data_IF_275773772904
#
_entry.id   IF_275773772904
#
_cell.length_a   1.000
_cell.length_b   1.000
_cell.length_c   1.000
_cell.angle_alpha   90.00
_cell.angle_beta   90.00
_cell.angle_gamma   90.00
#
_symmetry.space_group_name_H-M   'P 1'
#
loop_
_entity.id
_entity.type
_entity.pdbx_description
1 polymer ?
#
# COMPACT_ATOMS: atom_id res chain seq x y z
N UNK A 1 -32.81 -2.95 -11.06
CA UNK A 1 -32.62 -2.95 -9.61
C UNK A 1 -32.06 -1.70 -9.50
N UNK A 2 -32.45 -0.69 -8.39
CA UNK A 2 -32.47 0.67 -8.56
C UNK A 2 -30.79 1.30 -7.68
N UNK A 3 -30.45 1.97 -8.13
CA UNK A 3 -28.56 2.14 -7.87
C UNK A 3 -28.43 2.51 -6.05
N UNK A 4 -29.54 2.73 -5.53
CA UNK A 4 -28.59 2.11 -4.04
C UNK A 4 -28.68 0.98 -3.33
N UNK A 5 -29.19 0.06 -3.97
CA UNK A 5 -29.73 -1.28 -4.16
C UNK A 5 -27.82 -1.97 -4.37
N UNK A 6 -27.78 -1.90 -5.29
CA UNK A 6 -26.74 -2.10 -6.12
C UNK A 6 -25.27 -1.35 -5.28
N UNK A 7 -25.89 0.02 -4.69
CA UNK A 7 -24.20 0.57 -4.08
C UNK A 7 -24.16 -0.30 -2.52
N UNK A 8 -25.72 -0.69 -2.28
CA UNK A 8 -25.33 -1.57 -0.10
C UNK A 8 -24.53 -2.84 -0.65
N UNK A 9 -25.09 -3.02 -1.94
CA UNK A 9 -24.52 -4.52 -2.48
C UNK A 9 -23.06 -4.81 -2.53
N UNK A 10 -22.80 -3.64 -2.92
CA UNK A 10 -20.71 -3.46 -3.42
C UNK A 10 -20.57 -3.28 -1.74
N UNK A 11 -21.10 -2.33 -1.12
CA UNK A 11 -20.83 -1.90 0.63
C UNK A 11 -20.43 -2.89 1.07
N UNK A 12 -21.59 -4.27 1.18
CA UNK A 12 -21.54 -5.59 1.77
C UNK A 12 -20.40 -6.31 1.03
N UNK A 13 -19.94 -6.94 0.05
CA UNK A 13 -19.60 -7.21 -0.20
C UNK A 13 -17.75 -6.75 -0.16
N UNK A 14 -17.30 -5.81 -0.10
CA UNK A 14 -16.44 -5.36 0.47
C UNK A 14 -16.02 -4.78 1.97
N UNK A 15 -17.32 -4.75 2.88
CA UNK A 15 -16.75 -5.13 4.25
C UNK A 15 -16.85 -7.24 4.51
N UNK A 16 -16.81 -7.94 4.06
CA UNK A 16 -17.02 -9.04 4.15
C UNK A 16 -15.54 -9.26 3.49
N UNK A 17 -15.12 -8.96 2.46
CA UNK A 17 -13.53 -8.98 1.84
C UNK A 17 -13.02 -8.50 3.09
N UNK A 18 -13.05 -7.02 3.85
CA UNK A 18 -12.61 -6.57 5.05
C UNK A 18 -12.59 -7.81 6.50
N UNK A 19 -13.58 -8.37 6.20
CA UNK A 19 -13.53 -8.72 7.50
C UNK A 19 -12.73 -10.21 7.40
N UNK A 20 -12.38 -10.49 6.24
CA UNK A 20 -11.69 -12.39 6.39
C UNK A 20 -10.45 -11.54 5.71
N UNK A 21 -10.19 -10.14 5.46
CA UNK A 21 -8.93 -9.75 5.31
C UNK A 21 -8.47 -10.25 6.92
N UNK A 22 -9.02 -9.65 7.90
CA UNK A 22 -8.44 -9.64 9.08
C UNK A 22 -8.24 -10.95 9.90
N UNK A 23 -8.42 -11.98 9.46
CA UNK A 23 -8.01 -13.34 9.60
C UNK A 23 -7.07 -14.08 9.75
N UNK A 24 -6.59 -14.02 11.23
CA UNK A 24 -4.93 -14.25 11.27
C UNK A 24 -4.61 -15.73 11.04
N UNK A 25 -5.61 -16.72 11.23
CA UNK A 25 -5.42 -18.19 10.78
C UNK A 25 -5.70 -18.81 9.62
N UNK A 26 -5.68 -17.53 8.71
CA UNK A 26 -6.11 -17.71 7.06
C UNK A 26 -4.93 -17.39 6.31
N UNK A 27 -4.12 -17.81 6.14
CA UNK A 27 -2.72 -17.77 5.15
C UNK A 27 -2.76 -17.13 3.69
N UNK A 28 -3.76 -16.20 3.76
CA UNK A 28 -3.76 -15.67 2.15
C UNK A 28 -2.43 -14.65 1.83
N UNK A 29 -2.42 -14.96 0.59
CA UNK A 29 -1.22 -14.19 0.18
C UNK A 29 -1.92 -13.31 -1.03
N UNK A 30 -3.28 -13.30 -1.63
CA UNK A 30 -3.63 -11.76 -2.26
C UNK A 30 -5.03 -12.02 -2.44
N UNK A 31 -5.95 -10.68 -2.71
CA UNK A 31 -7.23 -11.09 -3.03
C UNK A 31 -7.40 -9.62 -4.30
N UNK A 32 -8.75 -10.51 -4.58
CA UNK A 32 -9.10 -9.29 -5.63
C UNK A 32 -10.74 -9.11 -5.51
N UNK A 33 -10.94 -7.91 -5.42
CA UNK A 33 -12.23 -7.54 -5.15
C UNK A 33 -12.82 -7.18 -6.68
N UNK A 34 -13.71 -7.83 -7.58
CA UNK A 34 -14.30 -7.46 -9.04
C UNK A 34 -13.73 -7.81 -9.82
N UNK A 35 -12.99 -9.04 -9.69
CA UNK A 35 -12.20 -9.28 -10.60
C UNK A 35 -12.59 -9.45 -11.79
N UNK A 36 -11.53 -8.81 -12.87
CA UNK A 36 -12.26 -8.75 -14.43
C UNK A 36 -12.09 -10.03 -15.03
N UNK A 37 -13.57 -10.47 -15.27
CA UNK A 37 -14.12 -11.86 -15.85
C UNK A 37 -15.15 -11.32 -16.60
N UNK A 38 -14.92 -12.27 -17.84
CA UNK A 38 -16.01 -12.42 -18.66
C UNK A 38 -17.45 -12.55 -17.88
N UNK A 39 -17.34 -12.92 -16.79
CA UNK A 39 -18.36 -13.54 -16.27
C UNK A 39 -18.37 -13.05 -15.04
N UNK A 40 -19.43 -12.29 -14.96
CA UNK A 40 -19.73 -11.02 -13.16
C UNK A 40 -20.56 -12.07 -12.23
N UNK A 41 -19.75 -13.53 -11.74
CA UNK A 41 -20.05 -14.30 -10.51
C UNK A 41 -19.12 -14.19 -9.31
N UNK A 42 -17.89 -13.77 -9.71
CA UNK A 42 -17.28 -14.09 -8.74
C UNK A 42 -17.11 -12.12 -8.41
N UNK A 43 -17.39 -12.26 -7.18
CA UNK A 43 -17.28 -10.92 -5.99
C UNK A 43 -15.80 -10.78 -5.68
N UNK A 44 -15.02 -11.81 -4.85
CA UNK A 44 -14.15 -11.82 -4.47
C UNK A 44 -13.37 -13.04 -4.87
N UNK A 45 -12.03 -12.92 -4.87
CA UNK A 45 -11.16 -13.97 -5.42
C UNK A 45 -9.62 -14.26 -4.28
N UNK A 46 -9.54 -15.39 -3.53
CA UNK A 46 -8.72 -15.14 -2.57
C UNK A 46 -7.66 -16.12 -3.09
N UNK A 47 -6.32 -15.48 -3.05
CA UNK A 47 -5.17 -16.58 -3.39
C UNK A 47 -4.59 -17.06 -2.11
N UNK A 48 -3.77 -18.39 -1.51
CA UNK A 48 -3.36 -18.76 -0.42
C UNK A 48 -1.79 -19.13 -0.57
N UNK A 49 -0.84 -19.12 0.63
CA UNK A 49 0.15 -19.41 0.53
C UNK A 49 0.73 -21.14 -0.43
N UNK A 50 -0.28 -21.67 0.20
CA UNK A 50 0.01 -23.50 -0.56
C UNK A 50 -0.82 -23.75 -1.78
N UNK A 51 -0.67 -21.82 -2.98
CA UNK A 51 -1.19 -21.91 -4.03
C UNK A 51 -2.38 -22.10 -4.14
N UNK A 52 -3.53 -22.17 -3.55
CA UNK A 52 -4.72 -22.78 -3.44
C UNK A 52 -5.42 -21.38 -4.05
N UNK A 53 -6.50 -21.13 -4.25
CA UNK A 53 -7.26 -20.56 -4.75
C UNK A 53 -8.86 -20.19 -3.94
N UNK A 54 -10.04 -19.42 -4.13
CA UNK A 54 -11.10 -19.40 -3.43
C UNK A 54 -11.82 -18.66 -4.18
N UNK A 55 -12.89 -18.85 -5.13
CA UNK A 55 -13.81 -17.88 -5.83
C UNK A 55 -15.25 -17.83 -4.53
N UNK A 56 -15.43 -16.47 -4.29
CA UNK A 56 -16.50 -15.95 -3.29
C UNK A 56 -17.19 -15.20 -4.03
N UNK A 57 -18.90 -15.08 -3.93
CA UNK A 57 -19.86 -14.80 -4.54
C UNK A 57 -20.76 -14.32 -2.90
N UNK A 58 -20.89 -13.09 -3.02
CA UNK A 58 -22.08 -12.69 -2.12
C UNK A 58 -23.08 -12.24 -2.41
N UNK A 59 -24.15 -12.73 -2.16
CA UNK A 59 -25.49 -12.73 -2.44
C UNK A 59 -26.71 -11.98 -1.11
N UNK A 60 -26.94 -10.70 -0.74
CA UNK A 60 -27.67 -10.12 -0.10
C UNK A 60 -28.82 -10.28 -0.34
N UNK A 61 -30.36 -10.19 0.26
CA UNK A 61 -31.29 -9.98 0.51
C UNK A 61 -31.88 -9.27 1.37
N UNK A 62 -33.18 -9.09 1.25
CA UNK A 62 -34.26 -8.68 2.23
C UNK A 62 -35.32 -9.07 2.95
N UNK A 63 -35.42 -10.28 1.83
CA UNK A 63 -36.46 -11.51 1.52
C UNK A 63 -35.83 -12.76 1.94
N UNK A 64 -36.19 -13.87 2.61
CA UNK A 64 -35.84 -14.64 3.20
C UNK A 64 -35.38 -15.43 1.71
N UNK A 65 -33.79 -15.95 2.28
CA UNK A 65 -33.06 -16.61 0.66
C UNK A 65 -33.97 -18.45 0.73
N UNK A 66 -34.27 -18.60 -0.13
CA UNK A 66 -34.42 -20.40 -0.07
C UNK A 66 -33.58 -20.83 -1.24
N UNK A 67 -33.78 -22.19 -0.68
CA UNK A 67 -32.85 -23.25 -1.19
C UNK A 67 -32.74 -23.31 -2.41
N UNK A 68 -33.59 -23.22 -3.88
CA UNK A 68 -33.68 -23.30 -4.61
C UNK A 68 -32.65 -22.29 -5.30
N UNK A 69 -32.62 -20.68 -4.67
CA UNK A 69 -31.78 -19.78 -4.89
C UNK A 69 -30.32 -20.00 -4.70
N UNK A 70 -30.10 -20.66 -3.68
CA UNK A 70 -28.67 -21.19 -3.80
C UNK A 70 -28.23 -22.09 -4.38
N UNK A 71 -28.96 -23.19 -4.56
CA UNK A 71 -28.26 -23.98 -5.74
C UNK A 71 -28.01 -23.61 -6.84
N UNK A 72 -29.26 -22.79 -7.46
CA UNK A 72 -28.57 -21.48 -8.81
C UNK A 72 -27.71 -21.32 -8.84
N UNK A 73 -26.89 -20.09 -7.65
CA UNK A 73 -25.93 -19.57 -7.18
C UNK A 73 -24.84 -20.49 -7.58
N UNK A 74 -24.79 -21.86 -6.21
CA UNK A 74 -23.79 -22.77 -6.12
C UNK A 74 -23.03 -22.86 -7.66
N UNK A 75 -24.24 -23.52 -8.85
CA UNK A 75 -23.74 -23.48 -9.95
C UNK A 75 -23.01 -22.59 -10.78
N UNK A 76 -23.97 -21.54 -10.71
CA UNK A 76 -23.29 -20.58 -11.73
C UNK A 76 -21.91 -19.92 -11.01
N UNK A 77 -21.25 -20.18 -9.86
CA UNK A 77 -20.27 -19.69 -9.34
C UNK A 77 -19.13 -21.06 -9.43
N UNK A 78 -19.52 -21.92 -9.76
CA UNK A 78 -18.66 -22.92 -9.98
C UNK A 78 -18.18 -23.28 -11.66
N UNK A 79 -19.41 -22.80 -12.40
CA UNK A 79 -19.26 -22.43 -13.91
C UNK A 79 -18.48 -21.50 -14.14
N UNK A 80 -18.54 -20.23 -13.32
CA UNK A 80 -17.98 -18.84 -14.04
C UNK A 80 -16.32 -18.94 -13.80
N UNK A 81 -15.71 -18.83 -12.92
CA UNK A 81 -13.78 -19.36 -12.64
C UNK A 81 -13.17 -20.62 -12.18
N UNK A 82 -12.41 -21.07 -12.81
CA UNK A 82 -11.59 -21.95 -11.87
C UNK A 82 -11.27 -21.84 -10.70
N UNK A 83 -11.37 -22.25 -9.69
CA UNK A 83 -10.78 -22.02 -8.31
C UNK A 83 -10.70 -23.49 -7.88
N UNK A 84 -10.05 -23.70 -6.38
CA UNK A 84 -9.72 -25.03 -5.80
C UNK A 84 -10.97 -25.04 -4.69
N UNK A 85 -11.17 -23.53 -3.92
CA UNK A 85 -12.08 -23.53 -3.46
C UNK A 85 -13.40 -22.50 -3.49
N UNK A 86 -14.93 -23.01 -3.46
CA UNK A 86 -16.20 -21.58 -3.90
C UNK A 86 -16.89 -22.02 -2.65
N UNK A 87 -16.99 -20.44 -2.20
CA UNK A 87 -17.88 -20.33 -1.52
C UNK A 87 -19.27 -19.25 -1.75
N UNK A 88 -20.38 -20.03 -1.32
CA UNK A 88 -21.20 -18.24 -1.34
C UNK A 88 -21.46 -17.69 -0.19
N UNK A 89 -20.99 -16.56 -0.20
CA UNK A 89 -21.64 -15.80 1.36
C UNK A 89 -23.32 -15.54 1.38
N UNK A 90 -23.96 -15.47 2.34
CA UNK A 90 -25.69 -15.06 2.71
C UNK A 90 -25.66 -14.30 3.44
N UNK A 91 -25.70 -12.73 2.75
CA UNK A 91 -26.30 -11.54 3.85
C UNK A 91 -27.87 -11.19 3.80
N UNK A 92 -28.18 -11.87 5.16
CA UNK A 92 -29.87 -11.81 5.12
C UNK A 92 -30.61 -12.85 6.21
N UNK A 93 -31.79 -13.01 5.90
CA UNK A 93 -32.71 -13.91 6.08
C UNK A 93 -32.73 -15.13 5.42
N UNK A 94 -32.52 -16.75 6.28
CA UNK A 94 -32.11 -17.86 5.31
C UNK A 94 -32.93 -18.65 5.38
N UNK A 95 -33.97 -19.74 4.44
CA UNK A 95 -34.43 -20.87 5.28
C UNK A 95 -33.41 -21.56 6.16
N UNK A 96 -34.27 -22.15 7.10
CA UNK A 96 -33.18 -23.42 7.72
C UNK A 96 -32.80 -24.60 7.12
N UNK A 97 -33.91 -25.11 5.91
CA UNK A 97 -33.11 -26.04 5.37
C UNK A 97 -31.65 -25.74 4.08
N UNK A 98 -31.35 -24.40 4.00
CA UNK A 98 -29.95 -24.30 3.26
C UNK A 98 -29.20 -25.13 4.17
N UNK A 99 -28.73 -24.39 5.09
CA UNK A 99 -27.92 -24.63 6.05
C UNK A 99 -27.70 -26.04 6.31
N UNK A 100 -29.10 -27.09 6.61
CA UNK A 100 -28.99 -28.38 6.67
C UNK A 100 -28.35 -29.76 5.70
N UNK A 101 -28.62 -28.76 4.24
CA UNK A 101 -28.88 -29.24 2.79
C UNK A 101 -26.82 -28.92 2.54
N UNK A 102 -26.14 -28.00 2.80
CA UNK A 102 -25.06 -27.65 2.55
C UNK A 102 -23.76 -28.78 2.68
N UNK A 103 -22.85 -28.48 1.71
CA UNK A 103 -22.49 -27.88 0.96
C UNK A 103 -23.69 -28.03 -0.49
N UNK A 104 -23.64 -27.36 -1.47
CA UNK A 104 -24.52 -27.89 -2.62
C UNK A 104 -23.44 -27.42 -3.62
N UNK A 105 -23.22 -28.42 -4.40
CA UNK A 105 -22.54 -28.87 -5.83
C UNK A 105 -20.81 -28.87 -5.61
N UNK A 106 -20.70 -29.18 -4.34
CA UNK A 106 -19.38 -28.72 -3.42
C UNK A 106 -18.88 -27.20 -3.48
N UNK A 107 -19.63 -26.14 -3.52
CA UNK A 107 -19.80 -24.74 -2.81
C UNK A 107 -20.02 -25.12 -1.50
N UNK A 108 -19.19 -24.49 -0.65
CA UNK A 108 -19.76 -24.13 0.91
C UNK A 108 -20.51 -23.07 0.86
N UNK A 109 -21.62 -22.73 1.71
CA UNK A 109 -22.18 -21.67 2.28
C UNK A 109 -21.84 -22.02 3.80
N UNK A 110 -21.16 -20.86 4.09
CA UNK A 110 -20.51 -20.60 5.55
C UNK A 110 -21.87 -19.78 6.44
N UNK A 111 -21.91 -20.04 7.56
CA UNK A 111 -23.10 -19.16 8.64
C UNK A 111 -23.38 -17.81 7.78
N UNK A 112 -24.82 -17.40 7.90
CA UNK A 112 -24.92 -15.88 7.19
C UNK A 112 -24.50 -14.94 7.91
N UNK A 113 -23.90 -13.66 7.89
CA UNK A 113 -23.88 -12.64 7.49
C UNK A 113 -24.88 -11.56 7.78
N UNK A 114 -24.48 -10.44 8.30
CA UNK A 114 -25.71 -9.37 8.35
C UNK A 114 -25.26 -8.63 7.28
N UNK A 115 -26.78 -8.20 6.59
CA UNK A 115 -27.21 -6.65 5.46
C UNK A 115 -26.63 -5.99 6.27
N UNK A 116 -26.98 -5.26 7.49
CA UNK A 116 -26.16 -4.16 8.12
C UNK A 116 -24.82 -3.69 7.88
N UNK A 117 -25.04 -2.68 6.98
CA UNK A 117 -23.53 -2.42 7.03
C UNK A 117 -22.49 -1.69 8.77
N UNK A 118 -23.83 -1.17 9.51
CA UNK A 118 -23.07 -1.06 10.83
C UNK A 118 -22.89 -2.33 11.00
N UNK A 119 -24.00 -2.71 11.40
CA UNK A 119 -23.24 -4.00 11.91
C UNK A 119 -21.71 -4.75 11.66
N UNK A 120 -21.25 -5.02 10.29
CA UNK A 120 -20.38 -5.53 9.70
C UNK A 120 -19.63 -4.47 9.99
N UNK A 121 -19.60 -2.89 9.92
CA UNK A 121 -18.16 -2.20 10.41
C UNK A 121 -17.96 -2.25 11.80
N UNK A 122 -18.87 -2.62 12.82
CA UNK A 122 -18.50 -2.59 14.21
C UNK A 122 -18.02 -4.27 14.36
N UNK A 123 -18.40 -5.23 13.85
CA UNK A 123 -17.60 -6.15 13.47
C UNK A 123 -15.96 -6.44 13.10
N UNK A 124 -16.18 -5.02 12.19
CA UNK A 124 -14.25 -4.90 11.31
C UNK A 124 -13.69 -4.15 12.77
N UNK A 125 -14.53 -3.18 13.49
CA UNK A 125 -14.01 -2.58 14.48
C UNK A 125 -13.25 -3.53 15.58
N UNK A 126 -14.17 -4.42 15.80
CA UNK A 126 -13.58 -5.30 16.82
C UNK A 126 -12.54 -6.33 16.08
N UNK A 127 -13.04 -6.81 14.72
CA UNK A 127 -11.61 -7.81 14.34
C UNK A 127 -10.79 -7.32 14.40
N UNK A 128 -10.43 -5.66 13.66
CA UNK A 128 -8.74 -5.14 13.59
C UNK A 128 -8.35 -4.97 15.35
N UNK A 129 -9.17 -5.09 16.40
CA UNK A 129 -8.18 -4.91 16.98
C UNK A 129 -7.64 -6.67 17.98
N UNK A 130 -8.15 -7.49 17.10
CA UNK A 130 -7.55 -8.63 17.02
C UNK A 130 -6.59 -8.96 16.26
N UNK A 131 -6.52 -8.52 15.20
CA UNK A 131 -5.42 -8.50 14.46
C UNK A 131 -4.19 -7.84 14.47
N UNK A 132 -4.47 -6.79 15.22
CA UNK A 132 -3.33 -5.91 15.73
C UNK A 132 -2.51 -6.59 16.82
N UNK A 133 -3.28 -6.89 17.90
CA UNK A 133 -3.02 -8.11 18.79
C UNK A 133 -2.20 -9.50 17.94
N UNK A 134 -2.82 -9.70 17.10
CA UNK A 134 -1.62 -10.41 16.68
C UNK A 134 -0.64 -10.64 15.97
N UNK A 135 -0.61 -8.93 15.37
CA UNK A 135 0.61 -8.32 15.12
C UNK A 135 1.58 -7.75 16.29
N UNK A 136 1.55 -8.31 17.62
CA UNK A 136 1.66 -7.32 18.85
C UNK A 136 1.65 -5.91 18.92
N UNK A 137 1.07 -5.21 17.82
CA UNK A 137 0.73 -3.83 17.68
C UNK A 137 -0.66 -3.44 19.22
N UNK A 138 -0.06 -2.61 19.78
CA UNK A 138 -1.32 -2.01 20.87
C UNK A 138 -2.58 -1.79 20.53
N UNK A 139 -3.97 -1.84 21.49
CA UNK A 139 -4.95 -1.78 20.95
C UNK A 139 -5.50 -0.40 20.71
N UNK A 140 -5.73 0.15 20.14
CA UNK A 140 -5.93 1.74 19.22
C UNK A 140 -7.56 2.15 19.39
N UNK A 141 -7.28 3.60 20.24
CA UNK A 141 -8.90 3.91 20.90
C UNK A 141 -9.89 3.78 19.96
N UNK A 142 -11.11 3.71 20.50
CA UNK A 142 -11.90 3.26 19.75
C UNK A 142 -12.32 4.16 18.30
N UNK A 143 -12.36 5.51 18.46
CA UNK A 143 -12.11 6.64 17.37
C UNK A 143 -11.03 6.21 16.26
N UNK A 144 -10.01 6.08 16.45
CA UNK A 144 -8.69 5.67 15.56
C UNK A 144 -8.95 4.21 15.01
N UNK A 145 -9.90 3.32 15.55
CA UNK A 145 -10.12 1.96 14.88
C UNK A 145 -11.18 2.52 14.21
N UNK A 146 -12.16 2.97 14.36
CA UNK A 146 -13.07 3.68 13.11
C UNK A 146 -12.86 4.48 12.33
N UNK A 147 -11.46 5.22 11.99
CA UNK A 147 -11.08 5.82 11.55
C UNK A 147 -10.31 5.03 10.46
N UNK A 148 -9.33 3.83 10.83
CA UNK A 148 -8.44 3.01 9.86
C UNK A 148 -9.55 2.23 9.37
N UNK A 149 -10.92 1.89 10.08
CA UNK A 149 -11.56 1.23 8.66
C UNK A 149 -12.71 1.70 8.20
N UNK A 150 -13.37 3.06 8.23
CA UNK A 150 -12.86 3.85 6.96
C UNK A 150 -12.40 3.93 5.94
N UNK A 151 -11.25 4.37 6.04
CA UNK A 151 -9.99 4.61 5.64
C UNK A 151 -9.58 3.19 4.82
N UNK A 152 -9.23 2.14 5.24
CA UNK A 152 -8.92 0.57 4.51
C UNK A 152 -10.48 0.43 3.63
N UNK A 153 -11.87 0.55 3.74
CA UNK A 153 -12.99 0.53 3.21
C UNK A 153 -12.94 1.19 1.90
N UNK A 154 -12.50 2.76 2.25
CA UNK A 154 -12.32 3.18 0.83
C UNK A 154 -11.10 3.28 -0.36
N UNK A 155 -9.97 2.19 0.68
CA UNK A 155 -8.52 2.00 -0.11
C UNK A 155 -9.27 0.62 -0.89
N UNK A 156 -9.94 -0.15 -0.41
CA UNK A 156 -10.34 -1.25 -0.79
C UNK A 156 -11.58 -1.19 -1.99
N UNK A 157 -12.48 -0.67 -1.79
CA UNK A 157 -12.86 0.27 -2.84
C UNK A 157 -12.74 0.85 -4.02
N UNK A 158 -11.40 1.30 -3.88
CA UNK A 158 -10.73 2.10 -4.93
C UNK A 158 -9.75 0.67 -5.96
N UNK A 159 -9.33 -0.29 -4.81
CA UNK A 159 -8.21 -1.41 -5.47
C UNK A 159 -9.40 -1.95 -6.47
N UNK A 160 -10.99 -2.24 -6.20
CA UNK A 160 -12.33 -3.39 -6.29
C UNK A 160 -12.59 -1.84 -8.15
N UNK A 161 -12.97 -1.21 -7.66
CA UNK A 161 -13.07 0.02 -9.50
C UNK A 161 -12.29 -0.29 -10.32
N UNK A 162 -10.62 -0.89 -9.63
CA UNK A 162 -9.85 -0.72 -10.70
C UNK A 162 -9.45 -2.55 -10.91
N UNK A 163 -9.87 -3.03 -10.50
CA UNK A 163 -9.64 -4.61 -10.34
C UNK A 163 -8.86 -4.99 -10.01
N UNK A 164 -7.47 -4.12 -9.03
CA UNK A 164 -6.50 -4.82 -8.75
C UNK A 164 -6.42 -5.26 -8.10
N UNK A 165 -5.37 -6.56 -7.79
CA UNK A 165 -4.83 -7.64 -7.03
C UNK A 165 -4.17 -6.79 -5.96
N UNK A 166 -4.88 -7.34 -4.81
CA UNK A 166 -4.18 -6.34 -3.54
C UNK A 166 -3.47 -7.69 -2.58
N UNK A 167 -2.23 -7.71 -2.57
CA UNK A 167 -1.38 -8.27 -1.81
C UNK A 167 -1.63 -8.31 -0.65
N UNK A 168 -0.94 -9.39 0.33
CA UNK A 168 -1.39 -9.59 1.55
C UNK A 168 -0.44 -8.07 2.18
N UNK A 169 0.90 -8.29 2.10
CA UNK A 169 2.26 -7.32 2.67
C UNK A 169 1.50 -5.67 2.28
N UNK A 170 0.78 -5.52 0.90
CA UNK A 170 -0.07 -4.14 0.66
C UNK A 170 -0.90 -3.91 1.55
N UNK A 171 -1.58 -4.99 1.92
CA UNK A 171 -2.95 -4.40 2.82
C UNK A 171 -2.45 -4.47 4.47
N UNK A 172 -1.40 -4.82 4.83
CA UNK A 172 -0.50 -4.99 6.26
C UNK A 172 0.54 -3.52 5.95
N UNK A 173 0.44 -3.12 4.78
CA UNK A 173 1.30 -1.57 4.76
C UNK A 173 0.20 -0.51 5.05
N UNK A 174 -1.35 -0.59 4.84
CA UNK A 174 -2.24 0.15 4.58
C UNK A 174 -2.53 0.27 6.22
N UNK A 175 -2.87 -0.60 6.91
CA UNK A 175 -3.00 -1.11 8.27
C UNK A 175 -1.97 -0.24 9.10
N UNK A 176 -0.95 -0.55 8.60
CA UNK A 176 0.18 0.22 9.37
C UNK A 176 0.23 1.67 9.14
N UNK A 177 0.18 2.31 8.12
CA UNK A 177 0.41 3.56 7.43
C UNK A 177 -1.16 4.09 8.36
N UNK A 178 -1.71 3.76 8.15
CA UNK A 178 -2.98 4.64 8.61
C UNK A 178 -2.84 4.70 10.10
N UNK A 179 -2.27 3.67 11.00
CA UNK A 179 -1.80 3.56 12.59
C UNK A 179 -0.94 4.70 12.95
N UNK A 180 0.02 4.91 11.98
CA UNK A 180 1.29 5.29 11.84
C UNK A 180 0.77 7.01 11.91
N UNK A 181 0.58 7.50 11.27
CA UNK A 181 -0.20 9.03 10.76
C UNK A 181 -0.98 9.12 11.86
N UNK A 182 -1.92 8.04 12.67
CA UNK A 182 -3.03 8.71 13.64
C UNK A 182 -2.62 8.27 14.85
N UNK A 183 -1.42 7.34 14.91
CA UNK A 183 -1.37 6.78 16.94
C UNK A 183 -0.17 5.78 16.33
N UNK A 184 1.08 6.78 16.03
CA UNK A 184 2.51 6.32 16.00
C UNK A 184 2.98 5.87 17.60
N UNK A 185 2.06 5.29 18.28
CA UNK A 185 2.55 5.13 19.56
C UNK A 185 2.61 3.83 19.56
N UNK A 186 1.48 3.14 19.54
CA UNK A 186 0.73 2.11 19.48
C UNK A 186 1.74 0.80 18.37
N UNK A 187 2.35 1.92 17.34
CA UNK A 187 3.53 1.22 16.41
C UNK A 187 4.28 1.19 17.09
N UNK A 188 5.18 2.08 17.88
CA UNK A 188 6.39 2.24 19.03
C UNK A 188 6.63 1.07 19.76
N UNK A 189 5.56 0.50 20.24
CA UNK A 189 5.75 -0.60 21.36
C UNK A 189 6.56 -2.02 21.47
N UNK A 190 5.99 -2.31 19.67
CA UNK A 190 6.59 -3.31 19.06
C UNK A 190 7.99 -3.10 18.60
N UNK A 191 8.50 -2.29 18.72
CA UNK A 191 10.06 -1.53 18.59
C UNK A 191 10.80 -1.50 19.90
N UNK A 192 10.29 -1.97 21.10
CA UNK A 192 10.92 -2.23 22.59
C UNK A 192 12.13 -2.83 22.25
N UNK A 193 12.63 -3.40 21.45
CA UNK A 193 14.11 -3.30 21.57
C UNK A 193 14.35 -1.73 21.41
N UNK A 194 15.64 -0.81 22.14
CA UNK A 194 16.07 0.20 22.57
C UNK A 194 16.91 0.96 21.60
N UNK A 195 16.12 0.37 20.07
CA UNK A 195 16.23 0.84 18.88
C UNK A 195 15.42 2.19 17.92
N UNK A 196 15.85 2.70 17.37
CA UNK A 196 15.97 3.95 16.51
C UNK A 196 15.11 3.27 15.23
N UNK A 197 13.77 3.31 14.75
CA UNK A 197 13.30 2.34 13.82
C UNK A 197 13.20 3.63 12.64
N UNK A 198 13.60 3.77 11.98
CA UNK A 198 13.59 4.63 10.37
C UNK A 198 12.71 3.96 9.52
N UNK A 199 11.91 5.06 8.77
CA UNK A 199 11.20 4.80 7.28
C UNK A 199 10.85 6.28 6.89
N UNK A 200 11.00 5.93 5.33
CA UNK A 200 10.87 7.00 4.68
C UNK A 200 9.39 7.14 4.61
N UNK A 201 8.75 7.59 4.92
CA UNK A 201 7.61 8.47 3.69
C UNK A 201 8.24 9.27 2.83
N UNK A 202 8.40 8.36 1.99
CA UNK A 202 8.03 9.50 0.46
C UNK A 202 7.24 10.12 0.13
N UNK A 203 6.63 11.59 0.69
CA UNK A 203 5.57 11.89 0.34
C UNK A 203 6.24 12.63 -0.60
N UNK A 204 6.66 12.38 -1.92
CA UNK A 204 6.94 12.77 -3.15
C UNK A 204 5.57 13.63 -3.45
N UNK A 205 5.13 14.31 -2.42
CA UNK A 205 4.49 15.07 -2.97
C UNK A 205 4.75 16.31 -3.99
N UNK A 206 5.96 16.12 -4.27
CA UNK A 206 6.45 17.03 -5.62
C UNK A 206 7.14 16.51 -6.69
N UNK A 207 7.02 16.83 -7.94
CA UNK A 207 8.08 16.55 -9.06
C UNK A 207 9.57 16.14 -8.54
N UNK A 208 10.17 14.79 -8.71
CA UNK A 208 11.67 15.30 -8.56
C UNK A 208 12.06 16.29 -9.94
N UNK A 209 13.65 16.82 -8.91
CA UNK A 209 13.67 17.66 -10.13
C UNK A 209 15.01 17.20 -10.41
N UNK A 210 15.50 17.04 -11.44
CA UNK A 210 16.21 16.17 -12.60
C UNK A 210 16.97 17.23 -13.32
N UNK A 211 18.69 17.46 -13.08
CA UNK A 211 19.50 18.34 -13.67
C UNK A 211 20.33 17.77 -14.60
N UNK A 212 19.73 17.68 -15.99
CA UNK A 212 20.29 17.15 -17.32
C UNK A 212 21.91 17.52 -17.38
N UNK A 213 22.93 18.12 -16.59
CA UNK A 213 24.35 18.51 -17.24
C UNK A 213 24.80 17.78 -15.82
N UNK A 214 24.45 17.73 -14.47
CA UNK A 214 24.82 16.91 -13.75
C UNK A 214 24.57 16.03 -13.03
N UNK A 215 23.57 14.87 -13.79
CA UNK A 215 22.38 13.81 -13.00
C UNK A 215 22.26 14.19 -11.52
N UNK A 216 22.09 15.28 -11.44
CA UNK A 216 22.17 15.80 -9.88
C UNK A 216 20.22 15.13 -9.72
N UNK A 217 19.63 14.72 -8.71
CA UNK A 217 18.50 14.71 -8.12
C UNK A 217 18.50 15.00 -6.82
N UNK A 218 17.08 16.38 -6.58
CA UNK A 218 17.01 16.95 -5.50
C UNK A 218 15.48 16.22 -5.13
N UNK A 219 15.35 15.15 -3.83
CA UNK A 219 14.40 14.35 -3.33
C UNK A 219 13.76 15.23 -2.55
N UNK A 220 12.29 15.64 -2.20
CA UNK A 220 12.02 15.68 -1.35
C UNK A 220 11.72 14.59 -0.35
N UNK A 221 12.35 14.68 0.86
CA UNK A 221 12.28 13.26 1.83
C UNK A 221 11.57 13.79 3.15
N UNK A 222 10.39 13.28 3.63
CA UNK A 222 10.37 13.41 5.20
C UNK A 222 10.53 11.81 5.76
N UNK A 223 11.30 11.87 6.69
CA UNK A 223 11.99 10.53 7.69
C UNK A 223 11.25 10.38 8.44
N UNK A 224 10.61 9.17 8.70
CA UNK A 224 10.29 9.40 10.61
C UNK A 224 10.71 8.17 11.22
N UNK A 225 10.89 8.64 12.39
CA UNK A 225 11.27 7.89 13.49
C UNK A 225 10.37 7.24 14.30
N UNK A 226 9.37 5.82 14.01
CA UNK A 226 9.37 5.26 14.78
C UNK A 226 9.04 4.94 16.19
N UNK A 227 10.82 4.41 16.84
CA UNK A 227 11.87 4.31 17.60
C UNK A 227 11.17 4.95 18.69
N UNK A 228 12.05 4.37 19.98
CA UNK A 228 11.78 5.08 21.41
C UNK A 228 12.70 5.55 21.74
N UNK A 229 14.05 5.98 20.97
CA UNK A 229 15.36 6.30 20.97
C UNK A 229 15.18 7.43 19.73
N UNK A 230 16.30 8.59 19.90
CA UNK A 230 16.64 9.21 19.17
C UNK A 230 17.46 8.25 17.87
N UNK A 231 16.79 8.60 17.10
CA UNK A 231 18.11 7.89 15.41
C UNK A 231 18.91 9.53 15.22
N UNK A 232 20.17 8.95 14.98
CA UNK A 232 21.21 9.61 14.34
C UNK A 232 21.27 9.38 12.74
N UNK A 233 21.03 9.55 12.03
CA UNK A 233 20.60 9.62 10.39
C UNK A 233 22.42 10.17 10.42
N UNK A 234 23.29 9.08 9.35
CA UNK A 234 24.62 9.70 9.34
C UNK A 234 24.82 9.76 7.84
N UNK A 235 24.40 9.16 6.86
CA UNK A 235 24.27 8.89 5.72
C UNK A 235 22.62 8.43 4.58
N UNK A 236 22.40 8.68 3.85
CA UNK A 236 21.69 8.20 2.63
C UNK A 236 22.60 7.87 1.27
N UNK A 237 22.03 6.91 1.09
CA UNK A 237 21.94 6.42 -0.38
C UNK A 237 21.37 5.96 -1.22
N UNK A 238 21.03 6.72 -2.72
CA UNK A 238 20.05 6.61 -3.51
C UNK A 238 20.66 5.81 -4.26
N UNK A 239 20.28 4.63 -4.48
CA UNK A 239 20.09 3.98 -6.35
C UNK A 239 19.36 3.82 -7.12
N UNK A 240 19.49 4.10 -8.05
CA UNK A 240 18.67 4.34 -9.52
C UNK A 240 19.39 3.26 -10.41
N UNK A 241 18.13 2.50 -10.82
CA UNK A 241 18.56 1.50 -11.38
C UNK A 241 17.24 0.96 -13.03
N UNK A 242 17.75 0.77 -14.07
CA UNK A 242 16.59 0.26 -15.42
C UNK A 242 17.51 -0.92 -15.69
N UNK A 243 16.72 -1.80 -16.62
CA UNK A 243 17.27 -3.10 -17.52
C UNK A 243 18.58 -3.00 -18.02
N UNK A 244 19.00 -1.59 -18.05
CA UNK A 244 20.73 -1.57 -18.42
C UNK A 244 21.66 -1.09 -18.46
N UNK A 245 21.55 -0.40 -17.00
CA UNK A 245 21.94 1.03 -16.07
C UNK A 245 21.43 0.65 -14.62
N UNK A 246 22.88 0.69 -13.74
CA UNK A 246 22.81 1.13 -12.26
C UNK A 246 23.51 2.27 -12.13
N UNK A 247 22.62 2.91 -11.42
CA UNK A 247 23.78 4.23 -11.12
C UNK A 247 23.76 4.45 -9.14
N UNK A 248 24.53 4.83 -8.37
CA UNK A 248 24.18 5.04 -7.20
C UNK A 248 24.93 6.75 -6.57
N UNK A 249 23.97 7.32 -5.45
CA UNK A 249 24.63 8.67 -5.83
C UNK A 249 24.34 8.54 -4.12
N UNK A 250 24.56 9.89 -3.64
CA UNK A 250 25.37 10.20 -2.17
C UNK A 250 24.68 11.65 -2.45
N UNK A 251 24.03 11.88 -1.06
CA UNK A 251 23.79 13.59 -0.80
C UNK A 251 24.62 14.39 -0.42
N UNK A 252 24.40 15.69 -1.07
CA UNK A 252 25.79 16.44 -1.38
C UNK A 252 25.24 17.99 -0.44
N UNK A 253 24.01 18.18 -0.59
CA UNK A 253 23.52 19.42 0.41
C UNK A 253 21.83 19.28 0.59
N UNK A 254 21.42 19.23 1.60
CA UNK A 254 19.93 19.86 2.08
C UNK A 254 19.74 21.48 1.20
N UNK A 255 18.55 21.29 0.61
CA UNK A 255 18.01 22.50 -0.10
C UNK A 255 16.63 22.80 0.18
N UNK A 256 16.28 24.49 0.67
CA UNK A 256 15.96 25.10 0.70
C UNK A 256 14.41 24.44 -0.07
N UNK A 257 13.56 24.39 0.40
CA UNK A 257 11.93 23.85 0.08
C UNK A 257 11.11 25.47 -0.26
N UNK A 258 11.78 25.73 -1.50
CA UNK A 258 10.93 26.97 -1.69
C UNK A 258 10.52 26.51 -3.08
N UNK A 259 8.86 26.42 -3.06
CA UNK A 259 8.50 26.05 -4.71
C UNK A 259 8.42 27.32 -5.43
N UNK A 260 8.94 27.10 -6.73
CA UNK A 260 9.21 28.36 -7.54
C UNK A 260 10.22 28.53 -7.88
N UNK A 261 10.95 28.83 -6.90
CA UNK A 261 12.64 29.07 -7.54
C UNK A 261 13.52 28.16 -8.20
N UNK A 262 14.23 29.02 -8.67
CA UNK A 262 15.14 28.22 -9.91
C UNK A 262 15.89 27.47 -9.33
N UNK A 263 16.17 25.83 -9.47
CA UNK A 263 17.26 24.99 -9.11
C UNK A 263 18.79 26.02 -8.57
N UNK A 264 19.64 26.76 -9.88
CA UNK A 264 20.68 27.48 -9.33
C UNK A 264 20.48 28.00 -8.30
N UNK A 265 19.41 28.60 -7.75
CA UNK A 265 19.40 29.40 -6.48
C UNK A 265 18.76 28.54 -5.22
N UNK A 266 18.41 27.73 -5.54
CA UNK A 266 18.01 26.87 -4.56
C UNK A 266 19.44 26.03 -4.15
N UNK A 267 20.42 25.92 -4.88
CA UNK A 267 21.85 24.82 -4.96
C UNK A 267 22.69 25.95 -4.45
N UNK A 268 22.75 27.58 -4.06
CA UNK A 268 23.51 28.32 -3.43
C UNK A 268 23.11 28.63 -1.99
N UNK A 269 21.34 28.74 -1.66
CA UNK A 269 21.63 28.49 -0.38
C UNK A 269 20.84 27.54 0.72
N UNK A 270 21.34 26.31 -0.09
CA UNK A 270 21.75 25.13 0.63
C UNK A 270 22.59 24.63 1.66
N UNK A 271 22.66 23.73 2.09
CA UNK A 271 24.40 23.37 3.17
C UNK A 271 24.27 22.21 3.17
N UNK A 272 25.69 21.82 3.11
CA UNK A 272 26.10 20.81 2.86
C UNK A 272 25.12 19.36 3.92
N UNK A 273 25.14 18.24 3.22
CA UNK A 273 24.32 17.63 4.29
C UNK A 273 25.42 16.88 5.04
N UNK A 274 24.94 16.86 6.58
CA UNK A 274 25.67 16.12 7.37
C UNK A 274 24.48 15.45 8.42
N UNK A 275 25.55 15.07 9.30
CA UNK A 275 24.48 13.74 10.59
C UNK A 275 23.35 14.82 11.28
N UNK A 276 22.13 14.13 11.33
CA UNK A 276 21.02 14.99 11.94
C UNK A 276 20.19 13.69 12.78
N UNK A 277 19.91 14.61 13.64
CA UNK A 277 18.97 13.34 14.69
C UNK A 277 17.11 13.71 14.54
N UNK A 278 16.80 12.38 14.67
CA UNK A 278 15.22 12.46 14.50
C UNK A 278 14.68 12.18 15.87
N UNK A 279 14.34 12.69 16.61
CA UNK A 279 13.61 12.45 18.23
C UNK A 279 12.75 11.08 18.22
N UNK A 280 12.57 10.37 19.05
CA UNK A 280 11.38 8.92 19.58
C UNK A 280 10.03 9.34 18.73
N UNK A 281 9.32 8.87 17.72
CA UNK A 281 7.92 9.55 17.78
C UNK A 281 7.96 10.58 16.84
N UNK A 282 8.97 10.98 16.28
CA UNK A 282 8.77 12.67 15.32
C UNK A 282 9.34 12.29 14.21
N UNK A 283 8.94 13.18 13.30
CA UNK A 283 9.59 13.20 11.61
C UNK A 283 10.66 14.65 11.71
N UNK A 284 11.33 14.62 10.15
CA UNK A 284 12.19 15.50 9.66
C UNK A 284 11.77 15.37 8.35
N UNK A 285 11.41 16.53 7.78
CA UNK A 285 10.98 16.61 6.41
C UNK A 285 12.10 17.86 5.88
N UNK A 286 12.81 17.71 4.29
CA UNK A 286 13.95 18.11 3.98
C UNK A 286 14.21 18.09 2.88
N UNK A 287 14.53 18.46 1.79
CA UNK A 287 14.77 18.68 0.37
C UNK A 287 15.97 18.33 0.09
N UNK A 288 16.77 17.14 -0.26
CA UNK A 288 17.95 16.86 0.02
C UNK A 288 18.45 16.70 -1.83
N UNK A 289 19.90 17.18 -2.15
CA UNK A 289 20.87 17.14 -3.33
C UNK A 289 21.15 15.96 -3.42
N UNK A 290 20.95 15.03 -4.71
CA UNK A 290 21.62 13.72 -4.84
C UNK A 290 22.57 14.02 -6.11
N UNK A 291 24.03 13.72 -5.43
CA UNK A 291 24.94 13.70 -6.77
C UNK A 291 25.39 12.03 -7.35
N UNK A 292 25.62 11.95 -8.33
CA UNK A 292 26.13 10.48 -8.98
C UNK A 292 27.59 10.15 -8.06
N UNK A 293 27.53 9.14 -7.52
CA UNK A 293 28.95 9.16 -7.13
C UNK A 293 29.67 8.11 -8.27
N UNK A 294 31.00 9.05 -8.84
CA UNK A 294 31.34 8.88 -10.10
C UNK A 294 32.77 7.66 -9.32
N UNK A 295 32.54 7.00 -10.50
CA UNK A 295 33.42 5.34 -10.99
C UNK A 295 34.21 5.63 -12.16
N UNK A 296 35.24 5.42 -11.96
CA UNK A 296 36.37 5.88 -13.33
C UNK A 296 35.08 4.98 -14.25
N UNK A 297 35.62 5.32 -15.25
CA UNK A 297 35.00 4.61 -16.61
C UNK A 297 33.72 4.27 -16.67
N UNK A 298 32.99 5.73 -16.72
CA UNK A 298 31.27 6.07 -17.33
C UNK A 298 31.75 7.25 -17.51
N UNK A 299 31.60 6.67 -19.44
CA UNK A 299 31.56 7.98 -20.02
C UNK A 299 30.43 8.93 -20.86
N UNK A 300 29.19 8.52 -20.22
CA UNK A 300 27.61 9.00 -20.79
C UNK A 300 26.90 9.27 -19.68
N UNK A 301 26.88 10.18 -19.00
CA UNK A 301 26.19 10.79 -17.82
C UNK A 301 24.36 11.20 -18.55
N UNK A 302 23.99 10.05 -19.76
CA UNK A 302 22.83 10.05 -20.23
C UNK A 302 21.87 9.90 -19.14
N UNK A 303 20.49 10.03 -19.10
CA UNK A 303 18.78 9.16 -18.73
C UNK A 303 18.70 9.00 -19.81
N UNK A 304 18.69 7.88 -20.49
CA UNK A 304 17.72 7.30 -21.57
C UNK A 304 16.25 7.19 -21.18
N UNK A 305 15.22 7.37 -22.44
CA UNK A 305 14.21 6.81 -22.25
C UNK A 305 13.42 5.96 -21.70
N UNK A 306 12.84 6.09 -20.49
CA UNK A 306 12.23 4.64 -19.68
C UNK A 306 12.16 4.84 -18.09
N UNK A 307 11.61 3.75 -18.18
CA UNK A 307 11.47 3.81 -16.48
C UNK A 307 12.53 3.23 -15.77
N UNK A 308 13.02 3.83 -14.40
CA UNK A 308 13.93 3.68 -13.67
C UNK A 308 13.39 3.63 -12.26
N UNK A 309 13.48 2.09 -11.61
CA UNK A 309 13.99 1.59 -10.10
C UNK A 309 14.82 2.90 -9.17
N UNK A 310 14.12 3.59 -8.00
CA UNK A 310 14.53 4.12 -7.41
C UNK A 310 14.42 3.59 -5.87
N UNK A 311 15.79 4.02 -5.23
CA UNK A 311 15.90 2.75 -3.94
C UNK A 311 16.81 3.82 -2.79
N UNK A 312 15.91 4.26 -1.89
CA UNK A 312 16.75 4.63 -0.81
C UNK A 312 16.82 3.91 0.40
N UNK A 313 17.84 4.26 0.14
CA UNK A 313 19.05 3.97 1.48
C UNK A 313 19.08 4.94 2.90
N UNK A 314 19.51 4.34 3.92
CA UNK A 314 19.77 5.20 5.24
C UNK A 314 20.89 4.02 5.92
N UNK A 315 21.84 4.56 6.32
CA UNK A 315 22.76 4.55 7.65
C UNK A 315 22.28 5.39 8.83
N UNK A 316 21.97 4.74 9.82
CA UNK A 316 22.06 5.59 11.17
C UNK A 316 23.04 4.66 12.52
N UNK A 317 23.05 5.73 13.27
CA UNK A 317 24.34 4.92 13.90
C UNK A 317 23.98 3.59 15.23
N UNK A 318 22.95 3.65 14.58
CA UNK A 318 22.08 2.21 15.72
C UNK A 318 22.70 0.92 14.89
N UNK A 319 22.84 0.75 13.77
CA UNK A 319 23.37 -0.11 12.64
C UNK A 319 24.66 -0.25 12.27
N UNK A 320 25.22 -0.83 11.78
CA UNK A 320 26.50 -1.13 11.11
C UNK A 320 25.79 -1.48 9.74
N UNK A 321 24.73 -1.94 9.12
CA UNK A 321 24.26 -1.76 7.54
C UNK A 321 23.15 -0.98 7.40
N UNK A 322 23.15 -0.70 5.88
CA UNK A 322 22.31 0.30 5.25
C UNK A 322 20.79 -0.47 5.39
N UNK A 323 19.87 0.36 5.59
CA UNK A 323 18.67 -0.25 5.36
C UNK A 323 18.27 0.17 4.26
N UNK A 324 17.55 -0.22 3.32
CA UNK A 324 15.92 0.26 2.32
C UNK A 324 15.12 0.77 3.23
N UNK A 325 14.63 2.18 2.60
CA UNK A 325 13.71 2.47 3.77
C UNK A 325 12.85 2.69 2.22
N UNK A 326 12.97 2.75 0.88
CA UNK A 326 11.85 3.04 0.04
C UNK A 326 12.26 2.98 -1.18
N UNK A 327 11.45 2.05 -2.17
CA UNK A 327 11.22 1.94 -3.71
C UNK A 327 10.37 3.27 -4.10
N UNK A 328 10.80 3.26 -5.50
CA UNK A 328 9.91 3.88 -6.33
C UNK A 328 10.37 3.84 -7.84
N UNK A 329 9.64 4.56 -8.84
CA UNK A 329 9.60 4.10 -10.11
C UNK A 329 9.73 5.37 -10.58
N UNK A 330 10.40 6.22 -11.45
CA UNK A 330 10.64 7.30 -12.35
C UNK A 330 10.95 7.28 -13.34
N UNK A 331 9.84 7.36 -14.45
CA UNK A 331 9.72 7.78 -15.94
C UNK A 331 9.82 8.37 -16.58
N UNK A 332 11.37 8.56 -17.30
CA UNK A 332 11.54 9.67 -18.22
C UNK A 332 11.02 9.41 -19.70
N UNK A 333 10.24 10.48 -19.94
CA UNK A 333 9.55 10.59 -21.48
C UNK A 333 10.16 10.86 -22.18
N UNK A 334 9.87 10.89 -23.60
CA UNK A 334 10.91 12.02 -24.42
C UNK A 334 10.88 13.58 -24.64
N UNK A 335 9.57 14.05 -24.00
CA UNK A 335 9.71 15.64 -24.08
C UNK A 335 10.84 16.19 -22.87
N UNK A 336 11.40 15.25 -21.57
CA UNK A 336 11.42 15.45 -20.72
C UNK A 336 12.85 14.70 -21.18
N UNK A 337 13.32 14.18 -21.73
CA UNK A 337 14.67 13.43 -22.33
C UNK A 337 15.33 14.43 -23.04
N UNK A 338 14.81 15.42 -24.23
CA UNK A 338 15.15 16.50 -24.81
C UNK A 338 15.31 17.78 -23.91
N UNK A 339 14.84 17.58 -22.93
CA UNK A 339 15.02 19.06 -21.91
C UNK A 339 16.35 18.40 -20.95
N UNK A 340 16.51 17.65 -19.92
CA UNK A 340 17.38 16.87 -19.79
C UNK A 340 18.56 17.11 -20.91
N UNK A 341 18.53 16.61 -21.89
CA UNK A 341 19.76 16.32 -23.13
C UNK A 341 20.27 18.06 -23.47
N UNK A 342 19.51 18.81 -23.26
CA UNK A 342 19.67 20.27 -23.54
C UNK A 342 20.91 20.85 -21.92
N UNK A 343 20.84 20.33 -20.67
CA UNK A 343 21.37 20.58 -19.82
C UNK A 343 20.79 21.23 -19.00
N UNK A 344 19.26 21.78 -19.16
CA UNK A 344 18.06 22.30 -18.61
C UNK A 344 17.54 21.12 -16.97
N UNK A 345 17.36 21.70 -16.00
CA UNK A 345 16.22 21.15 -14.88
C UNK A 345 14.26 21.10 -15.24
N UNK A 346 14.40 19.55 -14.94
CA UNK A 346 13.12 19.18 -15.47
C UNK A 346 12.45 18.94 -14.11
N UNK A 347 11.28 18.92 -13.63
CA UNK A 347 10.81 18.54 -12.71
C UNK A 347 10.24 17.11 -13.49
N UNK A 348 10.21 15.49 -12.79
CA UNK A 348 9.62 14.59 -13.44
C UNK A 348 8.33 14.37 -12.48
N UNK A 349 7.65 14.05 -12.47
CA UNK A 349 6.23 13.01 -11.96
C UNK A 349 6.98 11.72 -11.76
N UNK A 350 6.97 11.32 -10.43
CA UNK A 350 7.17 10.05 -10.14
C UNK A 350 6.45 8.94 -10.38
N UNK A 351 6.08 8.03 -11.60
CA UNK A 351 5.14 7.41 -12.21
C UNK A 351 4.77 6.57 -11.31
N UNK A 352 3.61 6.66 -10.97
CA UNK A 352 2.97 5.56 -9.60
C UNK A 352 3.03 6.17 -8.31
N UNK A 353 2.58 7.54 -7.93
CA UNK A 353 2.40 7.38 -6.59
C UNK A 353 0.96 6.92 -5.85
N UNK A 354 0.25 6.89 -7.33
CA UNK A 354 -1.02 6.10 -6.52
C UNK A 354 -0.87 4.45 -6.06
N UNK A 355 0.35 4.05 -6.98
CA UNK A 355 0.92 2.69 -6.49
C UNK A 355 1.76 2.41 -5.76
N UNK A 356 1.96 3.66 -5.16
CA UNK A 356 3.01 3.71 -3.53
C UNK A 356 2.26 4.21 -2.64
N UNK A 357 1.07 5.01 -2.94
CA UNK A 357 -0.34 5.74 -2.12
C UNK A 357 -0.60 4.35 -1.11
N UNK A 358 -0.67 3.48 -1.73
CA UNK A 358 -1.22 2.01 -2.03
C UNK A 358 -0.63 0.98 -0.74
N UNK A 359 0.72 1.33 -1.17
CA UNK A 359 1.92 0.66 0.02
C UNK A 359 2.15 1.50 1.38
N UNK A 360 1.81 2.74 1.48
CA UNK A 360 1.17 3.53 2.44
C UNK A 360 0.00 2.93 3.36
#
# INVERSE_FOLDING_TARGET
MGGREAIRGFAVQTLICLLDSFCADVQWTAVTLEPDSDNDKVDIYWEYDDGSTCAQQVKSSKNQIGKSHVDGWCKELKDSRSAIKYQLILAGPIAAAVLDDAPFHGVEVPTPTSMDTLALLEQAITKVDRYLTAKSIDPLPLPLRESLIYELVARMLQAAICGKRMPRDEFDGWVLSGITASYPHAVSQRLTSNCAVLWSVLEIAGPVQVSGRAFELVLPLTVVNGGASTAVVEMFLLRVWSATREMRYRPELVVADKPGEVYATRRRQGHPFGDFAIAPQSSVQQSVLFVPVQRPGYESNEWPIGDYQVELFVKYAAQAALCSIKKATITIKMDEFAVLTSGQTRYISIANLDKYLSLL
#
